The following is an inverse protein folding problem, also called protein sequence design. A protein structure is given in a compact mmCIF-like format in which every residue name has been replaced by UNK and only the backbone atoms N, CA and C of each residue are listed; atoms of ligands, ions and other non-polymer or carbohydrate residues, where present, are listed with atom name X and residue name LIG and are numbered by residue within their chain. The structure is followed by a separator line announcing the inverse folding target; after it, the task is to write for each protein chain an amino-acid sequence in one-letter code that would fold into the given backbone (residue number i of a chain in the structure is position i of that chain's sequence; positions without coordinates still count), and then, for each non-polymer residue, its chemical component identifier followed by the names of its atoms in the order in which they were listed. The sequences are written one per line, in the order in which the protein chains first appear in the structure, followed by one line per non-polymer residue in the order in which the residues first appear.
data_IF_647184215632
#
_entry.id   IF_647184215632
#
_cell.length_a   1.000
_cell.length_b   1.000
_cell.length_c   1.000
_cell.angle_alpha   90.00
_cell.angle_beta   90.00
_cell.angle_gamma   90.00
#
_symmetry.space_group_name_H-M   'P 1'
#
loop_
_entity.id
_entity.type
_entity.pdbx_description
1 polymer ?
#
# COMPACT_ATOMS: atom_id res chain seq x y z
N UNK A 1 -22.27 -8.55 -33.92
CA UNK A 1 -22.24 -9.35 -32.62
C UNK A 1 -21.04 -8.58 -31.92
N UNK A 2 -20.66 -7.88 -31.41
CA UNK A 2 -19.94 -7.25 -30.38
C UNK A 2 -19.75 -8.16 -29.01
N UNK A 3 -18.36 -8.95 -29.00
CA UNK A 3 -17.95 -9.72 -27.99
C UNK A 3 -17.79 -8.68 -26.72
N UNK A 4 -18.78 -8.56 -25.77
CA UNK A 4 -18.42 -7.61 -24.55
C UNK A 4 -17.77 -8.12 -24.16
N UNK A 5 -16.48 -9.10 -23.80
CA UNK A 5 -15.77 -9.61 -22.99
C UNK A 5 -15.66 -8.60 -21.61
N UNK A 6 -16.25 -8.37 -20.97
CA UNK A 6 -16.16 -7.64 -19.88
C UNK A 6 -15.46 -8.62 -18.75
N UNK A 7 -13.97 -8.16 -18.67
CA UNK A 7 -12.99 -8.29 -18.07
C UNK A 7 -13.23 -8.60 -16.87
N UNK A 8 -14.31 -9.43 -15.47
CA UNK A 8 -14.32 -9.39 -14.60
C UNK A 8 -12.65 -8.12 -13.80
N UNK A 9 -12.58 -6.74 -13.20
CA UNK A 9 -11.43 -6.61 -12.80
C UNK A 9 -12.10 -6.73 -11.85
N UNK A 10 -12.11 -7.89 -10.86
CA UNK A 10 -12.21 -8.19 -9.94
C UNK A 10 -10.73 -7.58 -9.18
N UNK A 11 -10.72 -6.53 -8.60
CA UNK A 11 -9.30 -6.03 -7.88
C UNK A 11 -9.41 -7.00 -6.80
N UNK A 12 -8.48 -7.57 -6.22
CA UNK A 12 -8.04 -7.93 -5.14
C UNK A 12 -8.13 -7.40 -3.54
N UNK A 13 -9.38 -7.34 -2.78
CA UNK A 13 -9.77 -6.76 -1.49
C UNK A 13 -8.06 -6.50 -0.94
N UNK A 14 -8.18 -5.55 -0.61
CA UNK A 14 -6.16 -4.94 0.15
C UNK A 14 -6.38 -6.13 0.90
N UNK A 15 -5.28 -6.35 0.79
CA UNK A 15 -4.53 -7.43 1.32
C UNK A 15 -3.71 -7.04 2.80
N UNK A 16 -3.71 -7.27 3.75
CA UNK A 16 -3.46 -7.10 4.77
C UNK A 16 -2.08 -7.96 5.62
N UNK A 17 -1.02 -7.66 5.41
CA UNK A 17 0.03 -8.37 6.49
C UNK A 17 0.65 -7.73 7.63
N UNK A 18 0.16 -8.47 8.80
CA UNK A 18 0.35 -7.67 9.78
C UNK A 18 2.09 -8.76 10.50
N UNK A 19 2.64 -7.78 10.75
CA UNK A 19 4.24 -7.82 11.61
C UNK A 19 4.01 -6.93 13.27
N UNK A 20 5.01 -7.28 13.34
CA UNK A 20 4.68 -7.16 15.31
C UNK A 20 5.08 -5.86 15.55
N UNK A 21 5.60 -4.87 14.62
CA UNK A 21 5.66 -3.05 14.61
C UNK A 21 4.89 -2.62 13.50
N UNK A 22 4.33 -3.66 12.40
CA UNK A 22 3.74 -2.92 11.36
C UNK A 22 2.90 -3.80 10.56
N UNK A 23 2.04 -2.95 9.79
CA UNK A 23 1.13 -3.23 8.88
C UNK A 23 0.92 -2.91 7.91
N UNK A 24 1.38 -4.21 6.78
CA UNK A 24 1.42 -3.46 5.47
C UNK A 24 0.11 -4.14 4.41
N UNK A 25 -0.67 -2.98 3.98
CA UNK A 25 -1.77 -2.97 3.24
C UNK A 25 -1.23 -2.97 1.77
N UNK A 26 -2.05 -4.02 0.98
CA UNK A 26 -1.89 -3.57 -0.69
C UNK A 26 -2.69 -4.35 -1.07
N UNK A 27 -2.78 -3.55 -2.39
CA UNK A 27 -3.88 -3.99 -3.57
C UNK A 27 -3.16 -4.22 -4.67
N UNK A 28 -2.08 -4.63 -4.90
CA UNK A 28 -0.88 -4.58 -6.02
C UNK A 28 -0.95 -3.64 -6.91
N UNK A 29 -1.27 -2.48 -6.99
CA UNK A 29 -1.06 -1.48 -7.37
C UNK A 29 -0.20 -0.24 -6.46
N UNK A 30 -0.70 -0.21 -4.90
CA UNK A 30 -0.65 1.16 -4.03
C UNK A 30 0.05 -0.08 -2.89
N UNK A 31 1.43 -0.41 -2.08
CA UNK A 31 1.49 -0.76 -1.10
C UNK A 31 1.38 0.54 -0.01
N UNK A 32 1.44 0.77 1.24
CA UNK A 32 1.35 1.06 2.60
C UNK A 32 1.89 0.37 3.79
N UNK A 33 2.42 1.11 4.38
CA UNK A 33 3.08 0.35 5.69
C UNK A 33 3.18 1.26 6.55
N UNK A 34 2.39 1.07 8.31
CA UNK A 34 1.54 1.55 9.12
C UNK A 34 2.46 0.84 10.59
N UNK A 35 2.74 1.83 11.29
CA UNK A 35 3.44 1.03 12.95
C UNK A 35 2.17 1.14 13.52
N UNK A 36 2.58 0.04 14.22
CA UNK A 36 1.49 -0.29 15.62
C UNK A 36 2.40 -0.36 17.14
N UNK A 37 1.14 0.38 17.56
CA UNK A 37 0.03 0.80 17.73
C UNK A 37 0.16 2.43 16.37
N UNK A 38 1.34 3.03 16.45
CA UNK A 38 1.34 4.73 16.16
C UNK A 38 -0.04 5.03 15.03
N UNK A 39 0.19 3.61 14.41
CA UNK A 39 -0.78 4.29 12.86
C UNK A 39 0.17 5.18 11.67
N UNK A 40 1.17 5.52 12.14
CA UNK A 40 2.21 6.22 11.15
C UNK A 40 2.26 5.20 9.85
N UNK A 41 2.50 6.15 8.53
CA UNK A 41 2.68 5.76 7.40
C UNK A 41 4.12 6.07 7.13
N UNK A 42 4.62 5.13 6.80
CA UNK A 42 6.19 4.77 6.92
C UNK A 42 6.73 4.38 5.69
N UNK A 43 5.93 4.33 4.77
CA UNK A 43 6.17 3.83 3.45
C UNK A 43 5.17 3.27 2.56
N UNK A 44 4.93 4.67 1.42
CA UNK A 44 3.77 4.34 0.40
C UNK A 44 4.77 4.01 -0.53
N UNK A 45 4.56 3.13 -1.80
CA UNK A 45 4.93 2.37 -3.27
C UNK A 45 4.02 2.27 -4.08
N UNK A 46 4.16 2.95 -5.38
CA UNK A 46 2.72 2.76 -6.29
C UNK A 46 3.62 2.30 -7.62
N UNK A 47 2.91 0.97 -8.25
CA UNK A 47 3.42 0.15 -9.06
C UNK A 47 4.88 0.22 -8.57
N UNK A 48 5.60 -0.63 -7.91
CA UNK A 48 6.54 -0.77 -7.90
C UNK A 48 7.73 0.17 -7.41
N UNK A 49 7.51 1.14 -7.18
CA UNK A 49 8.19 2.76 -7.57
C UNK A 49 8.58 2.21 -5.70
N UNK A 50 9.88 3.00 -5.88
CA UNK A 50 10.39 3.09 -4.29
C UNK A 50 9.65 4.17 -3.30
N UNK A 51 9.84 4.35 -2.05
CA UNK A 51 9.15 4.56 -1.34
C UNK A 51 8.91 6.56 -1.37
N UNK A 52 7.51 6.68 -1.30
CA UNK A 52 7.16 7.80 -2.02
C UNK A 52 7.73 9.06 -0.83
N UNK A 53 7.80 8.84 0.58
CA UNK A 53 7.67 9.37 1.72
C UNK A 53 9.32 9.98 1.14
N UNK A 54 9.36 11.02 2.22
CA UNK A 54 10.52 11.78 2.42
C UNK A 54 10.92 10.65 3.47
N UNK A 55 12.46 10.06 3.42
CA UNK A 55 12.89 9.31 4.24
C UNK A 55 13.96 9.68 5.30
N UNK A 56 14.55 10.76 5.17
CA UNK A 56 15.31 11.64 5.73
C UNK A 56 14.10 12.31 7.08
N UNK A 57 13.52 12.64 7.21
CA UNK A 57 12.58 12.36 7.95
C UNK A 57 11.86 11.73 9.01
N UNK A 58 11.65 12.28 10.06
CA UNK A 58 11.13 11.37 11.47
C UNK A 58 10.02 10.41 10.55
N UNK A 59 9.87 9.32 11.51
CA UNK A 59 9.08 8.28 11.00
C UNK A 59 7.72 8.52 10.63
N UNK A 60 7.28 9.23 11.56
CA UNK A 60 5.63 10.01 11.78
C UNK A 60 5.59 11.18 11.29
N UNK A 61 6.79 12.05 10.64
CA UNK A 61 6.82 12.89 9.71
C UNK A 61 7.16 13.18 8.56
N UNK A 62 7.24 11.90 7.47
CA UNK A 62 7.53 11.79 6.60
C UNK A 62 6.63 12.22 5.42
N UNK A 63 5.58 13.32 5.25
CA UNK A 63 4.62 13.52 4.19
C UNK A 63 4.54 15.05 4.12
#
# INVERSE_FOLDING_TARGET
MEDNNQVDLSYPGVQLLRQDQHVVMSNGIVSITLTVPGGAITNVTYKGSDNLLDTQDREDDRG
#
